data_IF_421900402233
#
_entry.id   IF_421900402233
#
_cell.length_a   1.000
_cell.length_b   1.000
_cell.length_c   1.000
_cell.angle_alpha   90.00
_cell.angle_beta   90.00
_cell.angle_gamma   90.00
#
_symmetry.space_group_name_H-M   'P 1'
#
loop_
_entity.id
_entity.type
_entity.pdbx_description
1 polymer ?
#
# COMPACT_ATOMS: atom_id res chain seq x y z
N UNK A 1 16.61 26.32 0.37
CA UNK A 1 15.74 25.13 -0.93
C UNK A 1 14.59 24.90 0.20
N UNK A 2 13.64 24.68 -0.35
CA UNK A 2 12.03 24.26 0.52
C UNK A 2 12.12 22.68 0.66
N UNK A 3 12.17 22.28 1.80
CA UNK A 3 12.40 20.85 2.23
C UNK A 3 11.00 20.24 1.96
N UNK A 4 11.32 19.36 0.51
CA UNK A 4 9.89 19.11 0.38
C UNK A 4 9.61 17.54 0.78
N UNK A 5 8.66 17.44 2.31
CA UNK A 5 8.12 16.69 3.00
C UNK A 5 7.16 15.94 2.92
N UNK A 6 6.25 16.54 1.81
CA UNK A 6 5.53 15.90 1.35
C UNK A 6 4.34 15.76 0.36
N UNK A 7 3.42 15.53 -0.43
CA UNK A 7 3.49 15.20 -1.68
C UNK A 7 2.41 16.97 -2.27
N UNK A 8 1.73 17.35 -0.87
CA UNK A 8 1.06 18.81 -1.41
C UNK A 8 1.42 19.72 -1.85
N UNK A 9 2.83 19.67 -1.91
CA UNK A 9 3.73 20.44 -2.62
C UNK A 9 3.74 20.47 -3.95
N UNK A 10 3.38 19.46 -4.55
CA UNK A 10 3.12 19.30 -5.98
C UNK A 10 1.19 19.28 -6.47
N UNK A 11 1.44 20.50 -7.68
CA UNK A 11 0.11 20.75 -7.98
C UNK A 11 -0.79 19.62 -8.55
N UNK A 12 -0.24 18.39 -9.14
CA UNK A 12 -1.02 17.47 -9.64
C UNK A 12 -0.35 16.09 -8.77
N UNK A 13 -0.66 15.32 -7.80
CA UNK A 13 -0.60 13.78 -7.59
C UNK A 13 -0.59 12.77 -8.49
N UNK A 14 -0.07 12.12 -9.03
CA UNK A 14 -0.59 11.15 -9.44
C UNK A 14 -0.16 9.32 -8.69
N UNK A 15 -1.14 8.87 -7.74
CA UNK A 15 -0.62 8.01 -6.85
C UNK A 15 -1.42 6.98 -6.88
N UNK A 16 -0.42 5.50 -7.00
CA UNK A 16 -0.45 4.35 -7.26
C UNK A 16 -0.82 3.70 -5.76
N UNK A 17 -1.63 3.26 -5.56
CA UNK A 17 -1.78 2.21 -3.87
C UNK A 17 -1.75 0.65 -4.29
N UNK A 18 -1.05 -0.41 -3.85
CA UNK A 18 -1.51 -1.34 -3.72
C UNK A 18 -1.85 -1.69 -2.12
N UNK A 19 -2.97 -2.60 -2.31
CA UNK A 19 -3.86 -3.83 -1.31
C UNK A 19 -3.36 -4.69 -1.34
N UNK A 20 -2.23 -5.13 -0.02
CA UNK A 20 -2.37 -6.52 -0.17
C UNK A 20 -2.81 -7.18 1.18
N UNK A 21 -2.95 -8.53 0.06
CA UNK A 21 -3.72 -9.48 1.16
C UNK A 21 -2.61 -10.34 1.58
N UNK A 22 -1.87 -10.42 2.44
CA UNK A 22 -1.26 -11.92 2.90
C UNK A 22 -1.87 -13.05 3.79
N UNK A 23 -2.57 -13.62 3.32
CA UNK A 23 -3.21 -14.65 4.29
C UNK A 23 -2.16 -15.94 4.68
N UNK A 24 -1.18 -15.58 5.58
CA UNK A 24 -0.53 -16.82 5.73
C UNK A 24 -0.65 -17.58 7.05
N UNK A 25 -1.26 -19.08 6.34
CA UNK A 25 -1.70 -20.10 7.45
C UNK A 25 -0.58 -20.12 8.30
N UNK A 26 -0.35 -20.42 9.58
CA UNK A 26 0.45 -20.80 10.29
C UNK A 26 0.97 -20.30 11.35
N UNK A 27 0.27 -19.14 11.96
CA UNK A 27 0.34 -18.76 13.61
C UNK A 27 -0.61 -18.01 14.10
N UNK A 28 -0.95 -18.51 15.49
CA UNK A 28 -1.53 -17.26 16.18
C UNK A 28 -0.91 -16.07 16.53
N UNK A 29 -0.37 -15.37 15.74
CA UNK A 29 -0.13 -14.23 15.95
C UNK A 29 -0.70 -13.26 15.19
N UNK A 30 -1.66 -12.07 15.80
CA UNK A 30 -2.11 -11.15 15.25
C UNK A 30 -0.97 -10.38 14.65
N UNK A 31 -0.53 -10.25 14.28
CA UNK A 31 0.84 -9.26 13.66
C UNK A 31 0.21 -7.97 12.83
N UNK A 32 -0.13 -6.99 12.86
CA UNK A 32 -0.59 -5.68 11.90
C UNK A 32 0.73 -5.99 11.07
N UNK A 33 0.98 -6.22 10.00
CA UNK A 33 2.16 -6.05 9.20
C UNK A 33 2.30 -4.49 8.12
N UNK A 34 1.79 -3.26 9.45
CA UNK A 34 2.13 -2.01 8.63
C UNK A 34 3.62 -2.15 8.24
N UNK A 35 3.48 -1.65 6.88
CA UNK A 35 5.38 -1.67 6.54
C UNK A 35 5.20 -0.03 6.66
N UNK A 36 5.70 -0.13 8.19
CA UNK A 36 6.08 1.28 9.14
C UNK A 36 7.39 1.07 9.18
N UNK A 37 8.37 1.55 8.82
CA UNK A 37 9.86 2.05 9.40
C UNK A 37 10.57 0.87 8.70
N UNK A 38 11.46 1.00 7.80
CA UNK A 38 12.47 0.63 7.53
C UNK A 38 12.86 1.15 8.60
N UNK A 39 13.87 0.26 9.24
CA UNK A 39 14.77 1.11 10.69
C UNK A 39 15.56 1.37 9.61
N UNK A 40 16.11 3.25 10.23
CA UNK A 40 17.00 3.64 9.58
C UNK A 40 18.35 3.08 9.46
N UNK A 41 18.85 2.49 10.24
CA UNK A 41 19.98 1.38 10.52
C UNK A 41 20.17 0.60 9.56
N UNK A 42 19.31 -0.07 9.23
CA UNK A 42 19.12 -1.06 7.65
C UNK A 42 18.97 -0.09 6.52
N UNK A 43 18.02 0.75 6.31
CA UNK A 43 17.96 1.91 5.13
C UNK A 43 19.89 2.62 5.36
N UNK A 44 20.44 2.80 5.99
CA UNK A 44 21.95 3.40 6.14
C UNK A 44 22.41 1.87 5.73
N UNK A 45 22.75 0.84 5.86
CA UNK A 45 23.64 -0.26 5.70
C UNK A 45 23.23 -0.93 4.09
N UNK A 46 22.27 -0.51 3.57
CA UNK A 46 21.75 -0.46 2.23
C UNK A 46 22.40 0.22 1.02
N UNK A 47 23.00 1.54 1.99
CA UNK A 47 23.16 2.75 0.85
C UNK A 47 21.81 3.07 0.38
N UNK A 48 20.45 3.03 0.67
CA UNK A 48 19.10 3.09 -0.19
C UNK A 48 19.11 4.93 -0.12
N UNK A 49 19.60 5.60 1.00
CA UNK A 49 19.38 7.27 1.28
C UNK A 49 20.29 7.82 -0.19
N UNK A 50 21.04 6.89 -1.13
CA UNK A 50 21.82 7.77 -2.40
C UNK A 50 20.96 7.40 -3.85
N UNK A 51 19.85 6.57 -3.47
CA UNK A 51 19.56 6.19 -4.90
C UNK A 51 18.72 7.05 -5.85
N UNK A 52 18.05 8.26 -5.84
CA UNK A 52 17.79 9.44 -6.76
C UNK A 52 17.45 10.47 -5.94
N UNK A 53 17.83 11.77 -6.28
CA UNK A 53 17.29 12.96 -6.13
C UNK A 53 15.59 13.08 -6.42
N UNK A 54 14.91 12.24 -6.85
CA UNK A 54 13.57 12.06 -7.27
C UNK A 54 12.58 11.32 -6.53
N UNK A 55 13.52 10.42 -5.29
CA UNK A 55 12.77 10.07 -4.21
C UNK A 55 12.48 11.16 -3.23
N UNK A 56 11.44 11.23 -2.95
CA UNK A 56 11.45 13.13 -2.02
C UNK A 56 11.15 12.30 -0.59
N UNK A 57 10.24 11.30 -0.53
CA UNK A 57 9.59 10.70 1.03
C UNK A 57 10.60 9.22 0.55
N UNK A 58 10.52 8.48 1.71
CA UNK A 58 11.31 7.08 1.27
C UNK A 58 11.73 6.32 2.53
N UNK A 59 12.80 5.45 2.55
CA UNK A 59 13.20 4.79 3.69
C UNK A 59 14.04 5.49 4.62
N UNK A 60 14.56 6.36 4.23
CA UNK A 60 15.12 7.59 5.47
C UNK A 60 14.71 8.02 5.82
N UNK A 61 13.08 8.70 5.35
CA UNK A 61 11.96 9.29 6.18
C UNK A 61 11.01 8.82 7.07
N UNK A 62 11.07 6.79 6.49
CA UNK A 62 10.26 6.13 7.35
C UNK A 62 8.79 6.11 7.66
N UNK A 63 8.26 7.13 6.45
CA UNK A 63 7.11 7.19 6.43
C UNK A 63 6.11 5.79 5.48
N UNK A 64 5.11 5.94 5.75
CA UNK A 64 4.09 4.57 4.97
C UNK A 64 3.91 4.92 3.75
N UNK A 65 3.92 5.73 3.25
CA UNK A 65 4.40 5.94 1.83
C UNK A 65 5.51 6.23 0.92
N UNK A 66 5.88 5.92 0.07
CA UNK A 66 7.39 6.89 -0.94
C UNK A 66 6.72 7.93 -2.06
N UNK A 67 6.88 9.11 -1.78
CA UNK A 67 6.76 9.97 -2.71
C UNK A 67 7.80 10.51 -3.70
N UNK A 68 7.59 9.99 -4.81
CA UNK A 68 8.64 9.85 -6.27
C UNK A 68 7.80 11.25 -6.93
N UNK A 69 9.04 11.98 -7.33
CA UNK A 69 8.96 12.98 -8.30
C UNK A 69 8.92 12.81 -10.09
N UNK A 70 8.15 13.58 -10.49
CA UNK A 70 8.14 13.09 -11.81
C UNK A 70 8.75 14.32 -12.60
N UNK A 71 8.03 15.62 -12.09
CA UNK A 71 8.62 16.98 -12.70
C UNK A 71 8.29 17.70 -11.58
N UNK A 72 8.19 19.20 -12.24
CA UNK A 72 8.31 20.16 -10.86
C UNK A 72 6.57 20.38 -10.72
N UNK A 73 6.04 19.59 -11.14
CA UNK A 73 4.00 20.15 -10.67
C UNK A 73 3.57 18.35 -10.58
N UNK A 74 4.85 17.26 -10.43
CA UNK A 74 3.76 16.39 -10.63
C UNK A 74 4.61 15.03 -10.10
N UNK A 75 4.42 14.32 -8.53
CA UNK A 75 4.41 13.77 -7.76
C UNK A 75 3.59 12.13 -7.72
N UNK A 76 4.39 11.12 -7.85
CA UNK A 76 3.54 9.50 -7.77
C UNK A 76 3.92 9.60 -6.35
N UNK A 77 2.76 8.87 -5.23
CA UNK A 77 2.58 8.75 -3.60
C UNK A 77 2.50 7.07 -4.18
N UNK A 78 3.54 6.15 -3.47
CA UNK A 78 3.21 5.06 -3.64
C UNK A 78 3.01 4.38 -2.31
N UNK A 79 1.87 3.48 -2.16
CA UNK A 79 1.92 3.07 -0.67
C UNK A 79 1.76 1.70 -0.58
N UNK A 80 1.90 0.75 -0.06
CA UNK A 80 2.17 -1.15 0.15
C UNK A 80 1.83 -1.07 1.82
N UNK A 81 0.37 -1.83 1.85
CA UNK A 81 -0.03 -2.20 3.27
C UNK A 81 -0.31 -3.86 3.46
N UNK A 82 0.46 -4.59 4.01
CA UNK A 82 -0.32 -6.23 4.36
C UNK A 82 -1.05 -6.76 5.50
N UNK A 83 -1.93 -6.88 5.46
CA UNK A 83 -2.71 -7.20 6.82
C UNK A 83 -2.35 -8.90 7.08
N UNK A 84 -2.28 -9.45 8.04
CA UNK A 84 -2.92 -10.95 8.35
C UNK A 84 -4.42 -10.71 9.01
N UNK A 85 -5.32 -11.74 8.33
CA UNK A 85 -6.67 -11.98 9.10
C UNK A 85 -7.09 -10.99 10.48
N UNK A 86 -7.46 -10.13 10.68
CA UNK A 86 -8.01 -9.36 11.95
C UNK A 86 -9.37 -9.71 12.16
N UNK A 87 -9.86 -10.47 11.50
CA UNK A 87 -11.60 -10.69 11.93
C UNK A 87 -11.91 -12.01 10.54
N UNK A 88 -12.68 -12.51 11.08
CA UNK A 88 -13.60 -13.57 10.33
C UNK A 88 -14.05 -13.10 9.21
N UNK A 89 -14.71 -12.22 8.87
CA UNK A 89 -15.47 -11.62 8.03
C UNK A 89 -14.25 -11.51 6.71
N UNK A 90 -14.42 -11.96 5.47
CA UNK A 90 -13.38 -12.31 4.39
C UNK A 90 -13.72 -10.63 3.92
N UNK A 91 -15.32 -10.43 3.26
CA UNK A 91 -15.56 -9.05 2.65
C UNK A 91 -15.33 -7.97 3.96
N UNK A 92 -15.77 -8.25 5.00
CA UNK A 92 -15.17 -6.74 5.94
C UNK A 92 -13.75 -6.49 5.68
N UNK A 93 -13.14 -7.58 5.83
CA UNK A 93 -11.42 -7.68 6.02
C UNK A 93 -10.80 -7.16 4.44
N UNK A 94 -11.54 -7.16 3.23
CA UNK A 94 -10.85 -7.03 2.36
C UNK A 94 -11.43 -5.44 1.91
N UNK A 95 -12.73 -4.95 2.72
CA UNK A 95 -12.82 -3.07 2.86
C UNK A 95 -11.88 -2.88 3.71
N UNK A 96 -11.55 -3.58 4.86
CA UNK A 96 -10.56 -2.64 5.81
C UNK A 96 -9.16 -2.64 5.18
N UNK A 97 -8.89 -3.52 4.98
CA UNK A 97 -7.37 -3.96 3.64
C UNK A 97 -7.41 -2.49 2.99
N UNK A 98 -8.24 -2.61 2.04
CA UNK A 98 -8.27 -1.84 1.23
C UNK A 98 -8.77 -0.20 1.90
N UNK A 99 -9.56 0.37 2.54
CA UNK A 99 -10.00 1.54 3.26
C UNK A 99 -8.29 2.13 3.94
N UNK A 100 -7.60 0.89 4.73
CA UNK A 100 -6.39 1.38 4.87
C UNK A 100 -5.46 2.17 4.42
N UNK A 101 -5.06 1.01 2.80
CA UNK A 101 -4.06 1.26 2.27
C UNK A 101 -4.02 2.47 1.46
N UNK A 102 -5.47 3.05 0.75
CA UNK A 102 -6.03 4.16 0.07
C UNK A 102 -6.07 5.58 1.31
N UNK A 103 -6.13 4.90 2.76
CA UNK A 103 -5.62 6.59 3.08
C UNK A 103 -4.66 6.55 3.47
N UNK A 104 -3.50 6.17 2.97
CA UNK A 104 -2.12 6.61 3.29
C UNK A 104 -1.82 7.76 2.30
N UNK A 105 -2.21 7.23 1.07
CA UNK A 105 -2.24 8.59 -0.18
C UNK A 105 -2.89 9.59 0.38
N UNK A 106 -4.36 9.77 0.84
CA UNK A 106 -5.01 10.61 1.79
C UNK A 106 -4.36 11.73 2.41
N UNK A 107 -3.53 10.88 3.27
CA UNK A 107 -2.13 11.41 4.24
C UNK A 107 -1.14 12.26 3.91
N UNK A 108 -1.10 12.14 2.63
CA UNK A 108 0.15 12.42 2.07
C UNK A 108 -0.59 13.52 1.54
N UNK A 109 -2.08 13.37 0.96
CA UNK A 109 -2.38 14.64 0.13
C UNK A 109 -2.79 14.38 -0.86
N UNK A 110 -2.53 13.16 -1.23
CA UNK A 110 -2.63 12.77 -2.71
C UNK A 110 -4.06 12.57 -3.03
N UNK A 111 -4.14 12.51 -4.44
CA UNK A 111 -5.60 11.52 -5.26
C UNK A 111 -5.23 10.56 -5.35
N UNK A 112 -5.57 8.80 -5.09
CA UNK A 112 -5.82 7.93 -5.51
C UNK A 112 -6.15 7.92 -6.22
N UNK A 113 -5.52 6.96 -7.87
CA UNK A 113 -5.76 6.95 -9.51
C UNK A 113 -6.25 5.10 -9.32
N UNK A 114 -5.53 4.48 -8.58
CA UNK A 114 -5.87 2.79 -8.88
C UNK A 114 -5.22 1.90 -7.65
N UNK A 115 -5.96 1.72 -7.65
CA UNK A 115 -5.53 0.22 -6.44
C UNK A 115 -5.37 -0.82 -7.23
N UNK A 116 -4.03 -1.65 -6.64
CA UNK A 116 -3.40 -2.69 -6.96
C UNK A 116 -3.67 -3.94 -5.81
N UNK A 117 -4.46 -5.02 -5.95
CA UNK A 117 -4.23 -6.04 -5.09
C UNK A 117 -3.56 -7.21 -5.58
N UNK A 118 -2.22 -7.69 -4.70
CA UNK A 118 -1.75 -8.28 -4.83
C UNK A 118 -1.69 -9.54 -3.33
N UNK A 119 -2.35 -10.73 -4.21
CA UNK A 119 -2.42 -11.67 -3.04
C UNK A 119 -1.23 -12.58 -2.93
N UNK A 120 -0.68 -12.45 -1.88
CA UNK A 120 0.18 -14.06 -1.06
C UNK A 120 -0.84 -14.73 -0.26
N UNK A 121 -1.55 -15.51 -1.54
CA UNK A 121 -2.26 -16.80 -0.70
C UNK A 121 -2.00 -17.80 -0.86
N UNK A 122 -1.77 -19.05 -0.39
CA UNK A 122 -2.01 -20.53 -0.28
C UNK A 122 -2.96 -20.81 -1.21
N UNK A 123 -3.18 -20.69 -2.58
CA UNK A 123 -4.24 -20.71 -3.37
C UNK A 123 -4.96 -22.49 -3.29
N UNK A 124 -3.76 -23.74 -2.42
CA UNK A 124 -4.32 -24.44 -2.35
C UNK A 124 -4.58 -24.77 -0.90
N UNK A 125 -5.13 -23.75 -0.28
CA UNK A 125 -5.22 -23.79 1.51
C UNK A 125 -6.66 -22.92 1.62
N UNK A 126 -6.57 -22.32 0.88
CA UNK A 126 -8.03 -21.26 0.95
C UNK A 126 -9.23 -21.36 -0.05
N UNK A 127 -10.46 -21.75 -0.15
CA UNK A 127 -11.66 -22.22 -0.68
C UNK A 127 -11.72 -20.24 -1.69
N UNK A 128 -11.47 -20.49 -2.95
CA UNK A 128 -11.80 -19.98 -3.85
C UNK A 128 -12.92 -18.25 -3.58
N UNK A 129 -14.07 -19.08 -3.11
CA UNK A 129 -15.16 -18.05 -2.26
C UNK A 129 -14.67 -16.82 -1.61
N UNK A 130 -13.61 -17.57 -0.74
CA UNK A 130 -13.44 -16.55 0.57
C UNK A 130 -12.27 -15.71 -0.07
N UNK A 131 -11.47 -16.01 -0.90
CA UNK A 131 -10.53 -15.06 -1.88
C UNK A 131 -11.37 -14.03 -2.07
N UNK A 132 -12.29 -14.36 -3.35
CA UNK A 132 -13.21 -13.72 -4.17
C UNK A 132 -14.40 -12.60 -3.01
N UNK A 133 -14.65 -13.46 -1.55
CA UNK A 133 -15.08 -12.02 -0.54
C UNK A 133 -14.24 -11.05 -0.31
N UNK A 134 -13.23 -11.55 -0.26
CA UNK A 134 -12.16 -10.11 0.29
C UNK A 134 -12.07 -9.30 -1.19
N UNK A 135 -12.27 -9.85 -2.17
CA UNK A 135 -11.53 -9.01 -3.54
C UNK A 135 -12.78 -8.20 -3.51
N UNK A 136 -13.95 -8.80 -3.26
CA UNK A 136 -15.70 -7.91 -3.37
C UNK A 136 -15.22 -7.18 -2.18
N UNK A 137 -14.52 -6.87 -0.82
CA UNK A 137 -14.78 -5.86 -0.52
C UNK A 137 -13.93 -4.67 -0.32
N UNK A 138 -12.80 -4.79 -0.89
CA UNK A 138 -11.52 -4.18 -1.48
C UNK A 138 -12.30 -3.59 -2.73
N UNK A 139 -13.20 -4.00 -3.35
CA UNK A 139 -13.72 -3.51 -4.93
C UNK A 139 -15.02 -2.56 -4.37
N UNK A 140 -15.36 -3.01 -3.37
CA UNK A 140 -16.18 -1.80 -2.13
C UNK A 140 -15.94 -0.55 -2.01
N UNK A 141 -15.00 -0.78 -1.76
CA UNK A 141 -13.96 1.01 -1.02
C UNK A 141 -13.19 1.66 -2.36
N UNK A 142 -12.85 0.93 -3.41
CA UNK A 142 -12.53 1.11 -4.64
C UNK A 142 -13.40 1.76 -5.33
N UNK A 143 -14.54 1.53 -5.50
CA UNK A 143 -15.19 2.00 -5.88
C UNK A 143 -15.95 4.01 -4.99
N UNK A 144 -16.14 3.59 -3.94
CA UNK A 144 -16.38 4.45 -3.15
C UNK A 144 -15.18 5.26 -3.41
N UNK A 145 -14.08 5.15 -3.38
CA UNK A 145 -13.18 6.08 -3.91
C UNK A 145 -13.15 6.71 -5.56
N UNK A 146 -14.05 6.12 -5.99
CA UNK A 146 -13.68 6.43 -8.02
C UNK A 146 -12.59 6.12 -7.86
N UNK A 147 -12.05 4.85 -7.75
CA UNK A 147 -10.63 3.94 -8.68
C UNK A 147 -10.78 2.62 -9.13
N UNK A 148 -10.31 2.52 -10.16
CA UNK A 148 -10.05 1.00 -10.60
C UNK A 148 -9.42 0.41 -9.82
N UNK A 149 -9.72 -0.65 -9.33
CA UNK A 149 -8.78 -2.16 -8.95
C UNK A 149 -8.12 -2.91 -10.06
N UNK A 150 -6.88 -3.34 -10.04
CA UNK A 150 -6.32 -4.85 -10.18
C UNK A 150 -5.97 -5.58 -9.50
N UNK A 151 -5.96 -6.53 -10.01
CA UNK A 151 -5.39 -7.95 -8.90
C UNK A 151 -4.51 -8.61 -9.58
N UNK A 152 -3.14 -8.45 -9.00
CA UNK A 152 -2.37 -9.97 -9.10
C UNK A 152 -1.96 -10.41 -8.15
N UNK A 153 -1.90 -11.66 -8.89
CA UNK A 153 -1.73 -13.01 -8.50
C UNK A 153 0.13 -13.31 -8.00
N UNK A 154 0.44 -14.00 -6.81
CA UNK A 154 1.77 -14.07 -6.40
C UNK A 154 1.44 -15.56 -6.73
N UNK A 155 2.07 -16.63 -7.45
CA UNK A 155 1.91 -18.04 -7.84
C UNK A 155 3.21 -18.11 -7.70
N UNK A 156 3.94 -18.96 -6.83
CA UNK A 156 4.57 -19.64 -6.30
C UNK A 156 4.91 -20.88 -6.84
#
# INVERSE_FOLDING_TARGET
MPIIDNARDFGRIAAANAINDVYAMGGKHHANASISACDSSTASQLGLSAVSPNLLVGASTCDDAAVYKINEQQAIVLTTNFFMPIIDNARDFGRIAAANAINDVYAMGGKPLLALSVLGMPINKLPTEVITEILNGGVEICKEAGIPLSVQEATA
#
